data_IF_436618451699
#
_entry.id   IF_436618451699
#
_cell.length_a   1.000
_cell.length_b   1.000
_cell.length_c   1.000
_cell.angle_alpha   90.00
_cell.angle_beta   90.00
_cell.angle_gamma   90.00
#
_symmetry.space_group_name_H-M   'P 1'
#
loop_
_entity.id
_entity.type
_entity.pdbx_description
1 polymer ?
#
# COMPACT_ATOMS: atom_id res chain seq x y z
N UNK A 1 -11.30 4.81 -6.06
CA UNK A 1 -10.73 6.59 -6.46
C UNK A 1 -11.47 7.14 -5.37
N UNK A 2 -12.78 6.82 -4.79
CA UNK A 2 -13.41 8.27 -3.51
C UNK A 2 -12.76 7.44 -2.34
N UNK A 3 -12.03 6.25 -2.14
CA UNK A 3 -10.97 5.91 -0.71
C UNK A 3 -10.07 6.19 -0.91
N UNK A 4 -9.49 6.56 -1.78
CA UNK A 4 -7.96 7.88 -2.05
C UNK A 4 -8.05 8.64 -1.38
N UNK A 5 -9.22 9.45 -1.72
CA UNK A 5 -9.33 10.88 -0.94
C UNK A 5 -9.63 10.99 -0.11
N UNK A 6 -10.15 10.13 0.77
CA UNK A 6 -10.50 9.45 2.30
C UNK A 6 -9.44 9.70 2.90
N UNK A 7 -8.12 8.86 2.41
CA UNK A 7 -6.39 8.66 3.02
C UNK A 7 -5.86 9.94 3.12
N UNK A 8 -6.32 10.10 1.55
CA UNK A 8 -5.36 12.08 1.49
C UNK A 8 -5.93 12.68 2.36
N UNK A 9 -7.13 12.84 2.54
CA UNK A 9 -7.09 13.73 3.56
C UNK A 9 -7.35 13.36 5.41
N UNK A 10 -7.18 12.42 5.47
CA UNK A 10 -6.51 11.73 6.96
C UNK A 10 -5.19 11.50 6.35
N UNK A 11 -4.34 11.36 5.95
CA UNK A 11 -2.68 11.80 5.68
C UNK A 11 -2.64 13.38 6.09
N UNK A 12 -3.18 14.64 5.55
CA UNK A 12 -3.08 15.75 5.46
C UNK A 12 -3.52 16.13 6.84
N UNK A 13 -4.88 15.46 7.79
CA UNK A 13 -4.87 15.92 8.99
C UNK A 13 -4.04 15.40 9.98
N UNK A 14 -3.57 14.01 9.90
CA UNK A 14 -2.64 13.56 10.96
C UNK A 14 -1.45 14.33 11.08
N UNK A 15 -0.44 14.74 9.65
CA UNK A 15 0.09 15.26 9.35
C UNK A 15 1.55 14.52 9.40
N UNK A 16 2.06 13.49 10.40
CA UNK A 16 2.90 12.63 10.36
C UNK A 16 2.80 11.15 10.66
N UNK A 17 3.58 10.41 10.89
CA UNK A 17 3.44 9.28 12.19
C UNK A 17 1.94 8.44 11.56
N UNK A 18 1.82 8.19 10.29
CA UNK A 18 0.69 7.73 10.05
C UNK A 18 1.47 6.21 9.14
N UNK A 19 0.30 4.65 9.77
CA UNK A 19 0.56 3.88 9.17
C UNK A 19 -0.84 3.55 8.49
N UNK A 20 -1.14 3.15 7.43
CA UNK A 20 -2.12 2.73 6.76
C UNK A 20 -2.14 1.37 6.60
N UNK A 21 -3.05 0.44 6.74
CA UNK A 21 -3.22 -1.04 6.57
C UNK A 21 -4.83 -1.05 5.55
N UNK A 22 -4.80 -1.43 4.32
CA UNK A 22 -5.84 -1.81 3.75
C UNK A 22 -5.98 -2.70 2.36
N UNK A 23 -7.00 -3.41 2.52
CA UNK A 23 -6.98 -3.99 0.89
C UNK A 23 -7.46 -3.14 -0.08
N UNK A 24 -6.17 -2.56 -0.89
CA UNK A 24 -6.04 -1.74 -1.91
C UNK A 24 -7.19 -2.61 -3.37
N UNK A 25 -6.99 -4.01 -3.39
CA UNK A 25 -7.24 -4.48 -4.36
C UNK A 25 -6.87 -3.97 -5.90
N UNK A 26 -5.72 -3.55 -5.89
CA UNK A 26 -4.83 -3.11 -6.57
C UNK A 26 -3.07 -3.99 -6.89
N UNK A 27 -2.76 -4.23 -8.35
CA UNK A 27 -1.92 -4.64 -8.65
C UNK A 27 -0.73 -4.15 -9.08
N UNK A 28 0.30 -4.86 -8.83
CA UNK A 28 1.65 -3.47 -8.72
C UNK A 28 3.07 -4.83 -8.87
N UNK A 29 3.87 -4.29 -9.51
CA UNK A 29 4.70 -5.01 -9.54
C UNK A 29 5.83 -4.63 -8.46
N UNK A 30 5.84 -3.45 -7.83
CA UNK A 30 6.33 -2.49 -6.86
C UNK A 30 6.23 -3.38 -5.52
N UNK A 31 5.07 -4.12 -5.23
CA UNK A 31 4.72 -5.49 -3.97
C UNK A 31 4.44 -6.48 -4.67
N UNK A 32 4.85 -6.88 -5.69
CA UNK A 32 5.62 -7.98 -6.00
C UNK A 32 4.08 -9.14 -6.70
N UNK A 33 3.22 -8.32 -7.15
CA UNK A 33 2.25 -8.72 -8.56
C UNK A 33 3.20 -9.48 -9.79
N UNK A 34 2.50 -9.94 -10.40
CA UNK A 34 3.44 -10.37 -11.79
C UNK A 34 3.04 -9.43 -12.50
N UNK A 35 2.37 -8.02 -12.30
CA UNK A 35 2.07 -7.36 -13.00
C UNK A 35 1.55 -5.80 -12.95
N UNK A 36 1.42 -4.56 -13.23
CA UNK A 36 0.74 -3.27 -12.99
C UNK A 36 -0.49 -3.37 -13.71
N UNK A 37 -1.48 -2.72 -12.76
CA UNK A 37 -2.95 -2.35 -13.17
C UNK A 37 -3.27 -1.08 -12.87
N UNK A 38 -4.29 -0.73 -13.86
CA UNK A 38 -4.16 0.84 -13.88
C UNK A 38 -4.84 1.09 -12.29
N UNK A 39 -5.35 0.07 -11.47
CA UNK A 39 -5.51 0.44 -10.00
C UNK A 39 -4.21 0.70 -9.25
N UNK A 40 -3.13 -0.37 -9.41
CA UNK A 40 -2.10 -0.26 -9.28
C UNK A 40 -1.06 1.24 -9.48
N UNK A 41 -1.45 1.84 -10.84
CA UNK A 41 -0.64 3.08 -10.99
C UNK A 41 -1.49 3.77 -10.33
N UNK A 42 -2.93 3.88 -9.83
CA UNK A 42 -3.49 4.76 -9.25
C UNK A 42 -2.50 5.15 -7.48
N UNK A 43 -2.63 3.94 -7.11
CA UNK A 43 -1.60 3.38 -5.74
C UNK A 43 -0.52 4.14 -5.77
N UNK A 44 0.20 3.80 -6.70
CA UNK A 44 1.70 4.47 -7.18
C UNK A 44 1.87 5.45 -7.17
N UNK A 45 1.04 6.40 -7.84
CA UNK A 45 0.70 7.78 -7.67
C UNK A 45 0.19 8.62 -6.31
N UNK A 46 -0.46 7.89 -5.93
CA UNK A 46 -1.07 8.19 -4.62
C UNK A 46 0.16 8.15 -3.58
N UNK A 47 0.78 7.16 -3.17
CA UNK A 47 1.74 6.88 -2.34
C UNK A 47 2.65 7.85 -2.32
N UNK A 48 3.27 8.11 -3.62
CA UNK A 48 4.37 8.82 -4.51
C UNK A 48 4.50 10.40 -3.88
N UNK A 49 2.91 10.94 -4.20
CA UNK A 49 2.24 12.27 -3.58
C UNK A 49 2.20 12.79 -2.22
N UNK A 50 2.56 11.12 -0.98
CA UNK A 50 2.08 11.51 0.11
C UNK A 50 3.64 11.24 0.58
N UNK A 51 4.81 11.21 0.01
CA UNK A 51 5.72 10.50 0.77
C UNK A 51 5.88 9.21 1.42
N UNK A 52 4.85 8.63 1.25
CA UNK A 52 4.58 6.99 1.82
C UNK A 52 5.18 5.93 1.20
N UNK A 53 5.75 4.97 1.86
CA UNK A 53 6.97 3.87 2.02
C UNK A 53 5.99 3.15 2.30
N UNK A 54 5.98 1.83 1.08
CA UNK A 54 5.83 0.41 1.57
C UNK A 54 6.15 -0.23 2.25
N UNK A 55 5.36 -0.78 3.33
CA UNK A 55 5.86 -1.47 4.39
C UNK A 55 6.37 -2.95 4.41
N UNK A 56 5.30 -3.50 3.24
CA UNK A 56 5.00 -4.79 2.34
C UNK A 56 6.78 -5.22 1.96
N UNK A 57 7.31 -6.54 2.23
CA UNK A 57 8.08 -6.81 1.78
C UNK A 57 8.25 -8.48 0.78
N UNK A 58 8.83 -8.76 0.36
CA UNK A 58 8.87 -10.09 -0.55
C UNK A 58 7.12 -9.91 -1.60
N UNK A 59 7.22 -11.45 -1.57
CA UNK A 59 6.21 -11.81 -2.78
C UNK A 59 5.12 -12.73 -2.33
N UNK A 60 5.09 -12.36 -0.85
CA UNK A 60 3.98 -14.19 0.01
C UNK A 60 2.46 -13.50 -0.87
N UNK A 61 1.68 -14.38 -1.23
CA UNK A 61 0.13 -13.63 -1.64
C UNK A 61 -0.09 -13.10 -0.24
N UNK A 62 -0.98 -12.25 -0.47
CA UNK A 62 -1.95 -11.87 0.94
C UNK A 62 -3.58 -11.96 1.05
N UNK A 63 -3.82 -12.78 -0.50
CA UNK A 63 -5.20 -13.04 -1.09
C UNK A 63 -4.69 -14.33 -1.39
N UNK A 64 -5.41 -15.74 -1.12
CA UNK A 64 -5.71 -16.83 -1.98
C UNK A 64 -6.59 -17.11 -2.11
N UNK A 65 -7.43 -17.73 -3.05
CA UNK A 65 -8.98 -18.05 -3.56
C UNK A 65 -8.65 -19.04 -4.54
N UNK A 66 -9.35 -20.07 -4.93
CA UNK A 66 -9.72 -20.86 -5.98
C UNK A 66 -8.95 -20.59 -7.43
N UNK A 67 -9.36 -19.12 -7.57
CA UNK A 67 -8.80 -18.88 -9.04
C UNK A 67 -7.70 -18.28 -9.20
N UNK A 68 -7.04 -18.30 -8.13
CA UNK A 68 -5.33 -17.26 -8.25
C UNK A 68 -4.91 -16.80 -6.62
N UNK A 69 -4.27 -16.00 -6.92
CA UNK A 69 -3.08 -15.31 -5.96
C UNK A 69 -3.00 -14.41 -6.00
N UNK A 70 -2.72 -13.41 -4.91
CA UNK A 70 -2.51 -11.57 -5.34
C UNK A 70 -2.41 -11.24 -3.71
N UNK A 71 -1.20 -10.28 -3.86
CA UNK A 71 -0.77 -9.29 -3.07
C UNK A 71 -1.30 -7.87 -3.36
N UNK A 72 -3.04 -7.51 -2.38
CA UNK A 72 -3.59 -6.74 -2.55
C UNK A 72 -3.55 -5.80 -1.20
N UNK A 73 -3.67 -6.78 0.14
CA UNK A 73 -3.44 -5.99 1.22
C UNK A 73 -2.23 -4.97 1.84
N UNK A 74 -1.98 -3.90 1.20
CA UNK A 74 -1.04 -3.14 1.44
C UNK A 74 -0.82 -2.25 2.94
N UNK A 75 0.24 -2.41 3.32
CA UNK A 75 0.61 -1.47 4.68
C UNK A 75 1.89 -0.30 3.62
N UNK A 76 1.32 0.22 4.06
CA UNK A 76 2.12 2.12 3.68
C UNK A 76 2.36 2.79 5.18
N UNK A 77 3.50 3.76 5.49
CA UNK A 77 3.93 4.33 6.28
C UNK A 77 4.33 5.80 6.20
N UNK A 78 4.39 6.49 6.61
CA UNK A 78 5.34 7.91 6.69
C UNK A 78 6.91 7.60 6.84
N UNK A 79 7.67 7.96 6.40
CA UNK A 79 9.17 8.22 6.24
C UNK A 79 9.62 8.04 8.23
N UNK A 80 8.86 8.87 9.06
CA UNK A 80 9.45 8.91 10.42
C UNK A 80 9.35 7.48 11.10
N UNK A 81 8.50 6.92 10.96
CA UNK A 81 8.22 5.86 11.46
C UNK A 81 8.55 4.62 10.98
N UNK A 82 8.93 4.12 9.99
CA UNK A 82 9.40 3.41 9.23
C UNK A 82 10.58 2.42 10.00
N UNK A 83 11.51 2.89 10.37
CA UNK A 83 12.54 2.62 11.21
C UNK A 83 12.26 1.72 12.69
N UNK A 84 10.69 2.13 12.79
CA UNK A 84 10.63 1.44 13.74
C UNK A 84 9.39 0.27 13.54
N UNK A 85 9.00 0.05 12.31
CA UNK A 85 8.88 -1.24 11.44
C UNK A 85 9.34 -2.19 11.72
N UNK A 86 9.38 -3.44 12.47
CA UNK A 86 10.06 -4.48 11.95
C UNK A 86 9.06 -5.54 11.94
N UNK A 87 9.82 -6.43 11.53
CA UNK A 87 9.33 -8.30 11.40
C UNK A 87 7.68 -7.96 10.58
N UNK A 88 7.68 -7.29 9.37
CA UNK A 88 6.28 -6.72 8.60
C UNK A 88 6.47 -8.38 7.86
N UNK A 89 5.62 -9.04 7.76
CA UNK A 89 5.51 -9.89 6.89
C UNK A 89 3.68 -10.19 6.05
#
# INVERSE_FOLDING_TARGET
>A
METLVELRDAIRILGSRVVICKDFNAKSVHWGSVYTNWRGDKVEEWAAEHDLRLVNTGSVPTCVRPQGTSIVDLTWSTLDIIGGIGQWS
#
